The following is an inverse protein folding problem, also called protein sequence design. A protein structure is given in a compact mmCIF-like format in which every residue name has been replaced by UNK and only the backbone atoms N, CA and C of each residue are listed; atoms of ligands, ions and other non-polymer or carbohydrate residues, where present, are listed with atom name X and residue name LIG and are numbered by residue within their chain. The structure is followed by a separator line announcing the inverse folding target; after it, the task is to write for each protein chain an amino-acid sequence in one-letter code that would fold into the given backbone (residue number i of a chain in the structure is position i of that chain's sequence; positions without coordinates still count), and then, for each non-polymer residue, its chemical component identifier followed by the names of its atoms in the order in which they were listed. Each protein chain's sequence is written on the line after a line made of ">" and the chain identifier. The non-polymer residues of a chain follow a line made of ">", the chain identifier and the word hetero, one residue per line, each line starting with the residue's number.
data_IF_147917180261
#
_entry.id   IF_147917180261
#
_cell.length_a   1.000
_cell.length_b   1.000
_cell.length_c   1.000
_cell.angle_alpha   90.00
_cell.angle_beta   90.00
_cell.angle_gamma   90.00
#
_symmetry.space_group_name_H-M   'P 1'
#
loop_
_entity.id
_entity.type
_entity.pdbx_description
1 polymer ?
#
# COMPACT_ATOMS: atom_id res chain seq x y z
N UNK A 1 10.21 -8.09 4.68
CA UNK A 1 9.64 -6.59 4.49
C UNK A 1 10.66 -7.19 2.73
N UNK A 2 10.27 -6.43 1.83
CA UNK A 2 10.84 -5.90 0.66
C UNK A 2 10.47 -4.32 0.47
N UNK A 3 11.93 -4.01 -0.18
CA UNK A 3 12.24 -2.69 -0.78
C UNK A 3 11.95 -2.35 -2.13
N UNK A 4 11.95 -1.31 -2.71
CA UNK A 4 11.69 -0.95 -4.00
C UNK A 4 11.90 0.90 -4.12
N UNK A 5 12.93 0.90 -4.71
CA UNK A 5 13.14 2.44 -5.20
C UNK A 5 12.46 2.93 -6.31
N UNK A 6 11.87 3.70 -6.40
CA UNK A 6 11.47 4.65 -7.67
C UNK A 6 11.07 5.92 -7.33
N UNK A 7 11.74 6.52 -8.68
CA UNK A 7 11.47 8.44 -9.14
C UNK A 7 11.81 9.08 -7.71
N UNK A 8 12.95 8.42 -7.25
CA UNK A 8 13.38 9.28 -5.88
C UNK A 8 12.50 9.04 -4.68
N UNK A 9 11.74 7.94 -4.63
CA UNK A 9 11.12 7.17 -3.46
C UNK A 9 11.53 5.52 -3.10
N UNK A 10 11.46 5.71 -2.10
CA UNK A 10 11.81 4.80 -1.20
C UNK A 10 10.55 4.03 -0.40
N UNK A 11 9.88 2.52 -0.93
CA UNK A 11 8.91 2.34 -0.28
C UNK A 11 9.37 0.51 0.65
N UNK A 12 9.46 0.80 1.82
CA UNK A 12 9.67 -0.46 2.12
C UNK A 12 7.89 -1.08 2.48
N UNK A 13 7.62 -2.53 2.24
CA UNK A 13 6.30 -3.45 2.50
C UNK A 13 7.03 -4.14 3.47
N UNK A 14 6.29 -4.40 4.34
CA UNK A 14 5.98 -5.38 5.75
C UNK A 14 4.56 -6.18 5.33
N UNK A 15 4.51 -7.38 5.29
CA UNK A 15 3.42 -8.46 5.80
C UNK A 15 3.40 -8.98 6.53
N UNK A 16 2.43 -8.91 7.25
CA UNK A 16 2.11 -9.43 9.35
C UNK A 16 1.06 -10.40 8.43
N UNK A 17 1.02 -11.88 8.25
CA UNK A 17 0.25 -12.65 7.70
C UNK A 17 -0.47 -13.44 8.74
N UNK A 18 0.01 -13.65 10.00
CA UNK A 18 -0.95 -14.64 11.19
C UNK A 18 -1.04 -13.75 12.23
N UNK A 19 -0.60 -12.56 12.61
CA UNK A 19 -0.90 -12.00 14.31
C UNK A 19 -1.86 -11.53 13.90
N UNK A 20 -2.84 -11.12 13.45
CA UNK A 20 -4.30 -11.08 13.08
C UNK A 20 -5.59 -11.47 12.29
N UNK A 21 -6.88 -11.69 12.50
CA UNK A 21 -7.41 -12.21 11.78
C UNK A 21 -7.62 -12.11 10.57
N UNK A 22 -6.79 -11.62 9.95
CA UNK A 22 -6.71 -11.27 8.18
C UNK A 22 -5.26 -10.61 8.20
N UNK A 23 -4.74 -10.76 6.82
CA UNK A 23 -3.48 -10.42 7.00
C UNK A 23 -3.24 -8.81 6.56
N UNK A 24 -2.11 -8.24 7.57
CA UNK A 24 -1.85 -7.10 7.12
C UNK A 24 -0.70 -6.35 6.11
N UNK A 25 -0.86 -5.59 5.53
CA UNK A 25 0.68 -5.12 4.80
C UNK A 25 0.85 -3.36 5.07
N UNK A 26 2.04 -3.18 5.36
CA UNK A 26 2.33 -2.02 6.51
C UNK A 26 3.50 -1.60 5.46
N UNK A 27 3.24 -0.20 4.86
CA UNK A 27 3.80 0.49 4.08
C UNK A 27 4.75 1.76 4.89
N UNK A 28 6.05 1.92 4.42
CA UNK A 28 6.83 3.55 4.70
C UNK A 28 7.30 3.69 3.37
N UNK A 29 7.41 4.98 3.06
CA UNK A 29 7.05 5.84 2.20
C UNK A 29 7.72 6.87 2.41
N UNK A 30 9.68 7.23 1.90
CA UNK A 30 10.19 8.12 2.22
C UNK A 30 10.42 8.73 0.49
N UNK A 31 10.53 10.05 1.11
CA UNK A 31 11.15 10.75 -0.58
C UNK A 31 12.26 10.68 0.03
N UNK A 32 13.00 11.36 -1.22
CA UNK A 32 14.46 11.72 -1.51
C UNK A 32 14.42 12.66 -2.30
N UNK A 33 13.12 13.36 -2.45
CA UNK A 33 13.00 14.92 -3.12
C UNK A 33 13.47 16.26 -2.28
N UNK A 34 13.34 17.03 -2.72
CA UNK A 34 13.96 18.30 -2.10
C UNK A 34 12.72 18.98 -2.39
N UNK A 35 11.83 18.84 -3.34
CA UNK A 35 10.57 19.51 -3.07
C UNK A 35 9.47 18.71 -2.93
N UNK A 36 7.65 19.11 -2.16
CA UNK A 36 6.99 18.42 -1.91
C UNK A 36 6.81 17.50 -3.59
N UNK A 37 5.73 16.13 -3.01
CA UNK A 37 5.64 15.08 -3.93
C UNK A 37 3.91 14.18 -3.70
N UNK A 38 3.43 14.24 -4.22
CA UNK A 38 2.26 13.43 -4.31
C UNK A 38 2.67 11.81 -4.85
N UNK A 39 2.66 10.97 -3.53
CA UNK A 39 2.53 9.52 -3.45
C UNK A 39 1.26 8.96 -4.16
N UNK A 40 1.00 8.23 -4.95
CA UNK A 40 -0.03 7.22 -5.14
C UNK A 40 0.65 5.64 -5.15
N UNK A 41 0.21 5.00 -4.03
CA UNK A 41 0.44 3.04 -4.48
C UNK A 41 -1.03 2.50 -4.43
N UNK A 42 -0.66 1.80 -5.48
CA UNK A 42 -1.90 0.64 -6.07
C UNK A 42 -1.88 -0.77 -5.85
N UNK A 43 -2.52 -2.01 -5.46
CA UNK A 43 -2.67 -2.89 -5.50
C UNK A 43 -3.76 -3.91 -5.82
N UNK A 44 -3.54 -4.60 -6.51
CA UNK A 44 -4.89 -5.55 -7.12
C UNK A 44 -5.58 -6.23 -6.02
N UNK A 45 -7.03 -6.10 -5.92
CA UNK A 45 -7.67 -7.34 -4.91
C UNK A 45 -7.48 -8.28 -5.89
N UNK A 46 -7.61 -9.51 -4.72
CA UNK A 46 -7.72 -11.07 -5.00
C UNK A 46 -8.84 -11.44 -6.10
N UNK A 47 -9.74 -10.47 -6.36
CA UNK A 47 -10.37 -10.81 -7.64
C UNK A 47 -11.37 -10.05 -8.03
N UNK A 48 -11.62 -10.22 -8.76
CA UNK A 48 -12.91 -8.70 -9.86
C UNK A 48 -14.55 -9.38 -8.26
N UNK A 49 -15.44 -8.06 -8.19
CA UNK A 49 -16.33 -8.39 -7.67
C UNK A 49 -16.46 -8.57 -5.73
N UNK A 50 -14.86 -8.35 -5.00
CA UNK A 50 -15.40 -8.24 -3.58
C UNK A 50 -15.94 -6.94 -3.86
N UNK A 51 -17.19 -7.06 -3.06
CA UNK A 51 -17.67 -5.65 -2.62
C UNK A 51 -16.95 -4.83 -1.46
N UNK A 52 -16.93 -3.31 -1.63
CA UNK A 52 -16.03 -2.65 -1.06
C UNK A 52 -16.38 -2.63 0.64
N UNK A 53 -17.68 -3.43 0.98
CA UNK A 53 -17.89 -3.52 2.50
C UNK A 53 -17.12 -4.78 2.89
N UNK A 54 -16.96 -5.27 2.00
CA UNK A 54 -16.20 -6.56 2.41
C UNK A 54 -14.69 -7.06 2.40
N UNK A 55 -13.91 -5.55 2.13
CA UNK A 55 -12.60 -4.95 2.13
C UNK A 55 -13.20 -4.30 3.45
N UNK A 56 -14.26 -4.14 4.46
CA UNK A 56 -13.98 -3.59 5.41
C UNK A 56 -13.52 -2.17 5.40
N UNK A 57 -13.39 -1.26 6.84
CA UNK A 57 -12.66 0.11 6.89
C UNK A 57 -11.32 -0.06 6.40
N UNK A 58 -10.79 0.30 5.22
CA UNK A 58 -9.81 0.53 4.99
C UNK A 58 -9.39 1.68 5.64
N UNK A 59 -7.54 1.36 6.61
CA UNK A 59 -7.39 2.91 7.18
C UNK A 59 -7.30 4.04 6.32
N UNK A 60 -7.36 4.99 7.29
CA UNK A 60 -6.94 6.45 7.00
C UNK A 60 -6.38 6.44 5.47
N UNK A 61 -6.72 7.40 4.14
CA UNK A 61 -6.35 7.66 3.50
C UNK A 61 -6.54 6.53 2.19
N UNK A 62 -6.68 5.14 2.69
CA UNK A 62 -7.14 4.13 1.49
C UNK A 62 -8.61 4.50 1.00
N UNK A 63 -8.44 3.79 -0.26
CA UNK A 63 -9.75 4.03 -1.37
C UNK A 63 -10.12 2.53 -1.87
N UNK A 64 -11.20 1.52 -2.22
CA UNK A 64 -10.73 1.24 -3.16
C UNK A 64 -11.23 1.51 -4.74
N UNK A 65 -10.73 1.87 -5.89
CA UNK A 65 -11.02 2.05 -7.02
C UNK A 65 -10.74 0.85 -8.21
N UNK A 66 -11.16 0.71 -9.32
CA UNK A 66 -11.29 0.09 -10.31
C UNK A 66 -10.83 -1.44 -10.33
N UNK A 67 -11.29 -1.55 -9.08
CA UNK A 67 -10.52 -3.39 -8.19
C UNK A 67 -9.20 -3.49 -7.53
N UNK A 68 -8.99 -2.62 -7.01
CA UNK A 68 -7.48 -2.05 -6.49
C UNK A 68 -7.65 -1.25 -5.14
N UNK A 69 -6.83 -1.74 -4.54
CA UNK A 69 -7.08 -1.03 -3.23
C UNK A 69 -6.01 0.70 -3.72
N UNK A 70 -6.24 2.03 -3.41
CA UNK A 70 -5.34 3.03 -3.20
C UNK A 70 -4.73 3.35 -2.39
N UNK A 71 -3.87 4.19 -2.09
CA UNK A 71 -3.38 5.16 -1.21
C UNK A 71 -2.53 5.91 -1.40
N UNK A 72 -3.06 7.36 -1.35
CA UNK A 72 -2.50 8.84 -1.73
C UNK A 72 -1.94 9.17 -0.56
N UNK A 73 -0.99 10.01 -0.52
CA UNK A 73 -0.20 11.14 0.28
C UNK A 73 0.80 12.31 0.02
N UNK A 74 0.68 13.28 0.01
CA UNK A 74 1.67 14.12 0.07
C UNK A 74 2.91 14.15 1.20
N UNK A 75 3.94 14.09 0.26
CA UNK A 75 5.11 14.21 0.98
C UNK A 75 6.02 15.36 0.88
N UNK A 76 6.32 16.10 2.18
CA UNK A 76 7.25 16.81 2.04
C UNK A 76 8.40 16.69 1.68
N UNK A 77 9.65 17.29 1.31
CA UNK A 77 11.24 17.40 1.36
C UNK A 77 11.45 16.40 2.17
N UNK A 78 12.37 15.38 1.90
CA UNK A 78 12.74 13.94 3.02
C UNK A 78 11.89 13.57 3.47
N UNK A 79 10.78 13.76 3.50
CA UNK A 79 9.39 13.41 4.24
C UNK A 79 9.33 11.94 4.48
N UNK A 80 8.75 11.10 5.18
CA UNK A 80 8.15 10.01 5.70
C UNK A 80 6.60 9.95 5.75
N UNK A 81 5.92 8.68 5.09
CA UNK A 81 4.83 8.65 5.26
C UNK A 81 4.65 7.13 5.73
N UNK A 82 4.08 6.69 6.73
CA UNK A 82 3.35 4.94 7.02
C UNK A 82 2.11 5.05 7.02
N UNK A 83 1.84 3.66 6.61
CA UNK A 83 -0.10 3.17 6.30
C UNK A 83 0.41 1.61 6.65
N UNK A 84 -0.80 1.86 6.91
CA UNK A 84 -1.11 0.15 7.20
C UNK A 84 -2.36 -0.05 6.48
N UNK A 85 -2.57 -1.11 5.69
CA UNK A 85 -4.04 -2.05 5.04
C UNK A 85 -4.16 -3.15 5.35
N UNK A 86 -5.64 -3.52 5.75
CA UNK A 86 -5.60 -5.10 5.93
C UNK A 86 -6.05 -5.78 4.77
N UNK A 87 -6.21 -7.00 4.61
CA UNK A 87 -6.17 -7.58 2.99
C UNK A 87 -6.70 -8.86 3.78
N UNK A 88 -8.11 -8.31 3.96
CA UNK A 88 -9.51 -8.80 3.67
C UNK A 88 -9.47 -9.78 2.40
N UNK A 89 -9.23 -9.18 1.32
CA UNK A 89 -9.71 -10.23 0.36
C UNK A 89 -8.39 -11.08 0.06
N UNK A 90 -7.69 -11.62 0.75
CA UNK A 90 -6.50 -12.55 0.74
C UNK A 90 -6.18 -12.94 1.80
N UNK A 91 -5.59 -14.72 1.77
CA UNK A 91 -5.33 -15.45 2.40
C UNK A 91 -3.71 -15.16 3.22
N UNK A 92 -3.77 -15.68 4.17
CA UNK A 92 -2.64 -15.31 5.11
C UNK A 92 -1.51 -16.13 4.48
N UNK A 93 -2.09 -17.63 3.78
CA UNK A 93 -1.01 -18.17 2.94
C UNK A 93 -0.19 -17.51 1.67
N UNK A 94 -0.80 -16.38 1.26
CA UNK A 94 -0.35 -15.58 -0.14
C UNK A 94 0.67 -14.71 0.34
N UNK A 95 1.40 -15.04 0.82
CA UNK A 95 2.40 -14.11 1.83
C UNK A 95 3.35 -13.41 0.16
N UNK A 96 3.85 -14.48 -0.61
CA UNK A 96 4.74 -13.58 -1.71
C UNK A 96 3.93 -13.18 -2.46
N UNK A 97 2.30 -13.24 -2.94
CA UNK A 97 1.87 -12.08 -3.44
C UNK A 97 1.58 -10.89 -2.90
N UNK A 98 1.38 -10.88 -1.62
CA UNK A 98 1.38 -10.17 0.01
C UNK A 98 2.69 -9.21 -0.60
N UNK A 99 3.78 -9.69 -0.39
CA UNK A 99 4.80 -9.20 -0.71
C UNK A 99 5.52 -8.63 -2.15
N UNK A 100 4.18 -9.10 -3.31
CA UNK A 100 4.87 -8.50 -4.45
C UNK A 100 4.66 -6.75 -4.65
N UNK A 101 5.88 -6.33 -5.42
CA UNK A 101 5.89 -4.75 -5.00
C UNK A 101 4.56 -4.03 -5.67
N UNK A 102 4.81 -2.69 -4.99
CA UNK A 102 2.96 -2.19 -5.18
C UNK A 102 3.55 -1.60 -7.06
N UNK A 103 2.68 -1.02 -7.57
CA UNK A 103 2.07 0.42 -8.64
C UNK A 103 2.36 1.22 -7.45
N UNK A 104 3.47 2.22 -7.84
CA UNK A 104 3.97 3.74 -7.75
C UNK A 104 3.74 4.35 -8.33
N UNK A 105 2.99 5.35 -8.70
CA UNK A 105 3.33 6.76 -9.46
C UNK A 105 3.50 7.94 -8.51
N UNK A 106 4.21 9.12 -9.23
CA UNK A 106 4.96 9.88 -8.31
C UNK A 106 4.95 11.27 -8.94
N UNK A 107 3.87 12.39 -8.29
CA UNK A 107 3.72 13.79 -8.94
C UNK A 107 3.88 14.69 -8.20
N UNK A 108 4.88 15.50 -9.13
CA UNK A 108 5.61 17.10 -8.57
C UNK A 108 4.12 17.92 -8.73
#
# INVERSE_FOLDING_TARGET
>A
SRRTATEDILITKHVDPDTLAQPMVAYKIESLWDEPVTVRLSEPLAGSGIPDEAIGRLGKGWQVLDGRILYEVELEPEGTARTVVARSDRSSDEIETLLAKPRVTVEQ
#
